data_IF_485229553200
#
_entry.id   IF_485229553200
#
_cell.length_a   1.000
_cell.length_b   1.000
_cell.length_c   1.000
_cell.angle_alpha   90.00
_cell.angle_beta   90.00
_cell.angle_gamma   90.00
#
_symmetry.space_group_name_H-M   'P 1'
#
loop_
_entity.id
_entity.type
_entity.pdbx_description
1 polymer ?
#
# COMPACT_ATOMS: atom_id res chain seq x y z
N UNK A 1 -24.19 34.07 -10.83
CA UNK A 1 -23.57 34.13 -9.54
C UNK A 1 -22.61 34.09 -9.87
N UNK A 2 -21.40 35.08 -9.48
CA UNK A 2 -19.96 35.73 -9.28
C UNK A 2 -19.67 34.55 -8.45
N UNK A 3 -18.72 33.94 -8.79
CA UNK A 3 -17.39 33.58 -7.70
C UNK A 3 -16.69 34.86 -7.67
N UNK A 4 -16.64 35.21 -6.72
CA UNK A 4 -15.52 36.28 -5.93
C UNK A 4 -14.43 35.59 -4.93
N UNK A 5 -13.10 34.87 -5.75
CA UNK A 5 -12.63 34.24 -4.85
C UNK A 5 -12.62 35.32 -3.58
N UNK A 6 -12.71 35.12 -2.17
CA UNK A 6 -11.91 35.39 -1.35
C UNK A 6 -10.45 35.36 -1.11
N UNK A 7 -10.03 36.70 -0.37
CA UNK A 7 -8.56 36.81 0.14
C UNK A 7 -7.98 35.34 0.92
N UNK A 8 -7.64 34.47 -0.19
CA UNK A 8 -7.32 32.95 0.80
C UNK A 8 -5.53 33.44 1.41
N UNK A 9 -5.78 32.84 2.64
CA UNK A 9 -4.03 33.08 3.51
C UNK A 9 -3.12 33.07 2.61
N UNK A 10 -2.07 33.39 2.96
CA UNK A 10 -0.78 32.65 2.02
C UNK A 10 -0.73 31.69 1.77
N UNK A 11 -1.09 31.05 0.91
CA UNK A 11 -0.60 29.52 0.62
C UNK A 11 0.44 28.82 0.90
N UNK A 12 0.67 28.08 1.85
CA UNK A 12 2.34 27.36 2.13
C UNK A 12 2.54 26.90 0.58
N UNK A 13 4.10 26.70 0.74
CA UNK A 13 4.72 26.01 -0.58
C UNK A 13 4.27 25.02 -0.65
N UNK A 14 3.57 23.89 0.15
CA UNK A 14 3.54 22.61 -0.05
C UNK A 14 1.83 22.83 -0.62
N UNK A 15 0.94 23.69 -0.34
CA UNK A 15 -0.28 23.89 -1.08
C UNK A 15 -0.24 24.15 -2.43
N UNK A 16 0.90 25.38 -2.55
CA UNK A 16 1.29 25.02 -4.00
C UNK A 16 1.41 24.09 -4.98
N UNK A 17 2.30 23.73 -4.08
CA UNK A 17 2.81 22.38 -4.88
C UNK A 17 1.57 21.30 -5.10
N UNK A 18 0.66 21.04 -4.28
CA UNK A 18 -0.64 20.18 -4.26
C UNK A 18 -1.58 20.76 -5.51
N UNK A 19 -1.69 22.27 -5.58
CA UNK A 19 -2.14 22.59 -6.27
C UNK A 19 -1.68 22.39 -7.60
N UNK A 20 -0.30 22.47 -7.98
CA UNK A 20 -0.01 22.25 -9.18
C UNK A 20 0.06 21.11 -9.80
N UNK A 21 0.50 20.46 -8.99
CA UNK A 21 -0.16 18.86 -8.97
C UNK A 21 -1.16 18.58 -9.43
N UNK A 22 -2.20 19.30 -8.79
CA UNK A 22 -3.87 18.60 -9.08
C UNK A 22 -4.24 19.52 -10.41
N UNK A 23 -4.33 20.80 -10.92
CA UNK A 23 -4.05 21.03 -11.84
C UNK A 23 -3.84 19.90 -13.32
N UNK A 24 -2.73 19.74 -12.93
CA UNK A 24 -2.36 18.48 -14.00
C UNK A 24 -2.76 17.10 -13.89
N UNK A 25 -2.94 16.83 -12.41
CA UNK A 25 -3.75 14.83 -12.33
C UNK A 25 -5.13 14.85 -12.02
N UNK A 26 -5.69 15.68 -11.94
CA UNK A 26 -7.10 15.92 -11.08
C UNK A 26 -7.12 14.81 -9.90
N UNK A 27 -6.34 14.73 -9.05
CA UNK A 27 -6.43 14.10 -7.57
C UNK A 27 -7.11 14.12 -6.78
N UNK A 28 -7.79 15.23 -6.60
CA UNK A 28 -8.50 16.19 -5.86
C UNK A 28 -9.89 15.64 -6.59
N UNK A 29 -10.00 15.64 -7.76
CA UNK A 29 -11.42 15.02 -8.41
C UNK A 29 -11.38 13.66 -7.92
N UNK A 30 -10.79 13.27 -8.68
CA UNK A 30 -10.61 11.38 -8.37
C UNK A 30 -10.87 11.01 -7.22
N UNK A 31 -10.08 11.43 -6.34
CA UNK A 31 -10.05 11.42 -4.82
C UNK A 31 -11.89 11.47 -4.27
N UNK A 32 -12.13 12.68 -4.52
CA UNK A 32 -13.54 13.34 -4.36
C UNK A 32 -14.67 12.21 -4.86
N UNK A 33 -14.16 11.59 -6.25
CA UNK A 33 -14.98 10.64 -6.69
C UNK A 33 -15.06 8.95 -5.80
N UNK A 34 -13.92 8.33 -5.87
CA UNK A 34 -13.89 7.40 -4.50
C UNK A 34 -14.43 7.51 -3.27
N UNK A 35 -14.10 8.40 -3.03
CA UNK A 35 -14.64 8.87 -1.33
C UNK A 35 -16.26 9.25 -1.57
N UNK A 36 -16.87 9.50 -2.07
CA UNK A 36 -18.20 10.14 -2.44
C UNK A 36 -19.06 9.09 -2.89
N UNK A 37 -18.51 8.00 -3.65
CA UNK A 37 -19.30 7.11 -4.24
C UNK A 37 -20.23 6.39 -3.30
N UNK A 38 -22.10 6.38 -3.21
CA UNK A 38 -22.89 5.86 -3.14
C UNK A 38 -22.75 3.93 -2.70
N UNK A 39 -22.78 3.87 -1.98
CA UNK A 39 -22.59 2.05 -1.98
C UNK A 39 -24.09 1.35 -1.84
N UNK A 40 -25.04 1.32 -2.92
CA UNK A 40 -25.72 0.99 -3.74
C UNK A 40 -26.52 -0.56 -2.74
N UNK A 41 -27.61 -0.08 -1.61
CA UNK A 41 -27.94 -1.20 -0.34
C UNK A 41 -26.81 -0.86 0.52
N UNK A 42 -26.17 0.17 0.92
CA UNK A 42 -25.48 0.25 2.31
C UNK A 42 -24.42 -0.58 2.02
N UNK A 43 -23.32 -0.52 3.50
CA UNK A 43 -22.07 -0.86 3.65
C UNK A 43 -22.74 -2.63 4.18
N UNK A 44 -21.77 -3.71 3.60
CA UNK A 44 -22.27 -5.04 4.11
C UNK A 44 -20.90 -5.90 4.43
N UNK A 45 -20.49 -6.58 5.69
CA UNK A 45 -19.71 -7.39 5.99
C UNK A 45 -18.76 -8.19 5.12
N UNK A 46 -19.48 -8.72 4.01
CA UNK A 46 -18.70 -9.16 2.67
C UNK A 46 -17.64 -8.25 2.08
N UNK A 47 -18.13 -6.49 1.81
CA UNK A 47 -17.11 -5.68 1.19
C UNK A 47 -15.57 -5.33 2.23
N UNK A 48 -15.60 -6.15 3.06
CA UNK A 48 -14.27 -5.81 4.06
C UNK A 48 -13.53 -7.02 3.39
N UNK A 49 -13.86 -8.41 2.84
CA UNK A 49 -12.68 -8.85 2.29
C UNK A 49 -12.11 -8.59 1.08
N UNK A 50 -13.04 -7.40 0.16
CA UNK A 50 -11.51 -6.86 -0.55
C UNK A 50 -10.85 -6.57 -0.38
N UNK A 51 -10.70 -5.09 1.01
CA UNK A 51 -9.96 -4.24 1.66
C UNK A 51 -8.59 -5.66 2.25
N UNK A 52 -9.47 -6.52 3.00
CA UNK A 52 -8.10 -7.58 3.62
C UNK A 52 -7.15 -8.24 2.77
N UNK A 53 -8.01 -8.28 1.36
CA UNK A 53 -7.18 -8.75 0.80
C UNK A 53 -6.16 -8.14 -0.35
N UNK A 54 -6.60 -7.07 -0.47
CA UNK A 54 -5.70 -5.94 -1.20
C UNK A 54 -4.47 -5.51 0.08
N UNK A 55 -4.68 -5.50 1.45
CA UNK A 55 -4.01 -4.97 2.59
C UNK A 55 -2.90 -6.55 2.42
N UNK A 56 -3.38 -7.82 2.45
CA UNK A 56 -2.65 -8.67 2.53
C UNK A 56 -1.93 -9.08 1.39
N UNK A 57 -2.14 -8.72 -0.09
CA UNK A 57 -1.14 -8.81 -1.31
C UNK A 57 -0.12 -7.87 -1.20
N UNK A 58 -0.24 -6.25 -0.59
CA UNK A 58 0.62 -5.42 -0.37
C UNK A 58 1.53 -5.90 0.48
N UNK A 59 1.30 -6.53 1.88
CA UNK A 59 1.91 -7.07 2.61
C UNK A 59 2.71 -8.31 2.15
N UNK A 60 2.16 -9.39 0.79
CA UNK A 60 3.29 -9.79 0.58
C UNK A 60 4.36 -9.21 -0.75
N UNK A 61 3.78 -8.47 -1.14
CA UNK A 61 4.79 -7.67 -1.94
C UNK A 61 5.93 -6.98 -1.39
N UNK A 62 5.41 -6.52 -0.04
CA UNK A 62 6.81 -6.12 0.57
C UNK A 62 7.63 -6.87 1.57
N UNK A 63 6.96 -8.01 2.19
CA UNK A 63 7.89 -9.02 2.44
C UNK A 63 8.69 -9.96 1.41
N UNK A 64 7.82 -10.18 0.43
CA UNK A 64 8.44 -10.69 -0.88
C UNK A 64 9.74 -10.35 -1.14
N UNK A 65 9.35 -8.73 -1.40
CA UNK A 65 10.76 -8.09 -1.89
C UNK A 65 11.86 -7.89 -0.54
N UNK A 66 11.35 -7.95 0.46
CA UNK A 66 12.51 -7.97 1.37
C UNK A 66 13.25 -9.32 1.84
N UNK A 67 12.57 -10.53 1.27
CA UNK A 67 13.11 -11.90 1.23
C UNK A 67 14.02 -12.02 0.45
N UNK A 68 13.52 -11.21 -0.72
CA UNK A 68 14.51 -11.23 -2.21
C UNK A 68 15.96 -11.14 -1.92
N UNK A 69 15.97 -10.29 -0.97
CA UNK A 69 17.51 -9.70 -1.08
C UNK A 69 18.43 -11.07 -0.34
N UNK A 70 18.13 -11.74 0.33
CA UNK A 70 18.34 -12.69 1.32
C UNK A 70 18.48 -14.45 0.86
N UNK A 71 17.15 -14.16 -0.31
CA UNK A 71 16.93 -15.81 -0.95
C UNK A 71 17.91 -15.92 -1.74
N UNK A 72 18.38 -17.32 -2.18
CA UNK A 72 19.24 -17.83 -3.40
C UNK A 72 18.19 -18.49 -4.45
N UNK A 73 18.04 -18.31 -5.29
CA UNK A 73 17.03 -19.33 -6.16
C UNK A 73 17.62 -20.55 -6.81
N UNK A 74 18.55 -21.37 -6.42
CA UNK A 74 19.36 -22.49 -7.14
C UNK A 74 18.81 -23.85 -6.32
N UNK A 75 18.90 -24.66 -6.94
CA UNK A 75 18.45 -25.87 -5.75
C UNK A 75 19.29 -26.56 -5.11
N UNK A 76 20.53 -26.09 -5.08
CA UNK A 76 21.82 -26.30 -4.30
C UNK A 76 22.09 -25.64 -3.17
N UNK A 77 21.16 -24.08 -2.96
CA UNK A 77 21.39 -23.26 -2.07
C UNK A 77 20.39 -22.07 -1.61
N UNK A 78 18.97 -22.83 -1.98
CA UNK A 78 17.35 -22.82 -1.56
C UNK A 78 17.35 -23.01 -0.03
N UNK A 79 17.87 -23.92 0.59
CA UNK A 79 17.64 -24.13 1.66
C UNK A 79 18.59 -23.76 2.59
N UNK A 80 20.08 -23.82 1.96
CA UNK A 80 20.63 -23.23 2.91
C UNK A 80 20.80 -21.84 3.04
N UNK A 81 19.98 -20.71 2.04
CA UNK A 81 19.62 -19.39 2.33
C UNK A 81 18.13 -18.89 2.89
N UNK A 82 17.68 -20.14 2.85
CA UNK A 82 16.63 -19.95 4.10
C UNK A 82 16.75 -20.19 4.97
N UNK A 83 17.37 -20.98 5.70
CA UNK A 83 18.21 -21.28 6.89
C UNK A 83 19.11 -19.65 7.52
N UNK A 84 19.57 -19.45 6.39
CA UNK A 84 20.31 -18.23 6.83
C UNK A 84 19.15 -16.89 7.44
N UNK A 85 18.02 -16.90 6.52
CA UNK A 85 17.19 -15.27 6.61
C UNK A 85 16.57 -16.34 8.07
N UNK A 86 16.10 -17.07 8.51
CA UNK A 86 15.74 -17.58 9.80
C UNK A 86 16.66 -17.61 10.85
N UNK A 87 17.54 -17.58 10.89
CA UNK A 87 18.73 -18.01 12.15
C UNK A 87 19.28 -16.97 12.04
N UNK A 88 20.01 -16.27 11.32
CA UNK A 88 21.28 -14.86 10.86
C UNK A 88 20.70 -13.92 10.22
N UNK A 89 19.67 -13.22 9.92
CA UNK A 89 19.32 -12.32 9.55
C UNK A 89 17.96 -11.69 10.95
N UNK A 90 18.73 -10.84 11.06
CA UNK A 90 17.93 -9.49 12.24
C UNK A 90 16.50 -9.81 11.97
N UNK A 91 15.47 -10.64 12.71
CA UNK A 91 13.78 -10.32 12.17
C UNK A 91 13.49 -10.80 10.94
N UNK A 92 14.62 -11.95 10.24
CA UNK A 92 14.25 -12.78 9.57
C UNK A 92 13.49 -13.98 9.58
N UNK A 93 13.35 -14.51 10.85
CA UNK A 93 12.20 -15.50 11.03
C UNK A 93 10.74 -14.84 11.06
N UNK A 94 10.50 -13.78 11.35
CA UNK A 94 9.23 -12.96 11.61
C UNK A 94 8.97 -12.37 9.57
N UNK A 95 9.78 -11.95 9.34
CA UNK A 95 9.65 -11.87 7.88
C UNK A 95 9.31 -12.98 7.00
N UNK A 96 9.68 -14.10 7.10
CA UNK A 96 9.40 -15.33 6.30
C UNK A 96 8.35 -16.12 7.10
N UNK A 97 8.01 -15.64 7.94
CA UNK A 97 6.61 -16.24 8.72
C UNK A 97 5.41 -15.51 8.14
N UNK A 98 5.84 -14.53 8.19
CA UNK A 98 4.64 -13.43 7.80
C UNK A 98 3.81 -13.53 6.63
N UNK A 99 5.38 -13.74 5.64
CA UNK A 99 4.93 -13.99 4.05
C UNK A 99 4.45 -15.46 4.06
N UNK A 100 4.84 -16.04 4.43
CA UNK A 100 4.79 -17.52 5.10
C UNK A 100 2.50 -17.78 5.37
N UNK A 101 2.69 -17.16 6.17
CA UNK A 101 0.79 -16.86 6.76
C UNK A 101 -0.05 -16.32 5.62
N UNK A 102 0.54 -14.97 5.43
CA UNK A 102 0.03 -14.12 4.79
C UNK A 102 -0.43 -14.94 3.42
N UNK A 103 0.07 -16.01 3.01
CA UNK A 103 -0.17 -16.43 1.32
C UNK A 103 -1.24 -17.77 1.67
N UNK A 104 -1.50 -18.27 2.75
CA UNK A 104 -2.72 -19.21 3.48
C UNK A 104 -3.71 -18.45 4.17
N UNK A 105 -3.70 -16.38 4.26
CA UNK A 105 -5.22 -16.28 4.66
C UNK A 105 -5.76 -15.80 3.67
#
# INVERSE_FOLDING_TARGET
MSHTPSPSAPTTILEKVIDFVDERVGLKLLAAKMLNEPVPGGSRWAYVFGSVLLFIFIMQAVTGVLLMFYYVPTADHAYASTQYILHEVDYGWFLLGYHFWGSTA
#
